data_IF_355576751424
#
_entry.id   IF_355576751424
#
_cell.length_a   1.000
_cell.length_b   1.000
_cell.length_c   1.000
_cell.angle_alpha   90.00
_cell.angle_beta   90.00
_cell.angle_gamma   90.00
#
_symmetry.space_group_name_H-M   'P 1'
#
loop_
_entity.id
_entity.type
_entity.pdbx_description
1 polymer ?
#
# COMPACT_ATOMS: atom_id res chain seq x y z
N UNK A 1 -15.63 -28.19 -66.54
CA UNK A 1 -14.30 -28.31 -67.06
C UNK A 1 -13.51 -27.54 -66.41
N UNK A 2 -12.75 -28.00 -65.99
CA UNK A 2 -11.30 -27.68 -65.47
C UNK A 2 -11.05 -26.98 -63.92
N UNK A 3 -10.97 -27.28 -63.02
CA UNK A 3 -9.62 -28.02 -62.51
C UNK A 3 -8.31 -26.72 -62.09
N UNK A 4 -7.96 -27.27 -61.35
CA UNK A 4 -6.77 -26.27 -61.17
C UNK A 4 -6.60 -25.47 -58.90
N UNK A 5 -6.06 -26.82 -58.18
CA UNK A 5 -5.38 -26.97 -57.61
C UNK A 5 -3.93 -26.04 -57.10
N UNK A 6 -3.72 -25.90 -56.16
CA UNK A 6 -2.26 -24.93 -55.68
C UNK A 6 -2.09 -24.98 -54.51
N UNK A 7 -2.24 -25.97 -53.56
CA UNK A 7 -1.34 -25.70 -51.93
C UNK A 7 -0.13 -24.98 -52.34
N UNK A 8 0.39 -24.65 -51.01
CA UNK A 8 1.72 -24.33 -50.49
C UNK A 8 1.58 -24.38 -49.17
N UNK A 9 2.04 -24.98 -48.22
CA UNK A 9 2.78 -24.98 -46.98
C UNK A 9 4.03 -24.71 -46.89
N UNK A 10 4.35 -23.87 -45.20
CA UNK A 10 5.35 -23.45 -45.53
C UNK A 10 5.60 -23.56 -43.52
N UNK A 11 6.18 -24.82 -43.49
CA UNK A 11 6.64 -25.71 -41.89
C UNK A 11 8.32 -24.71 -42.03
N UNK A 12 8.11 -24.38 -40.41
CA UNK A 12 9.38 -22.97 -40.21
C UNK A 12 9.73 -24.50 -38.68
N UNK A 13 10.63 -25.17 -39.04
CA UNK A 13 11.33 -25.96 -38.40
C UNK A 13 12.48 -24.92 -37.32
N UNK A 14 12.41 -24.58 -36.00
CA UNK A 14 13.26 -23.78 -35.81
C UNK A 14 14.15 -25.07 -34.78
N UNK A 15 15.30 -25.51 -34.99
CA UNK A 15 16.16 -26.17 -34.01
C UNK A 15 16.84 -25.60 -33.36
N UNK A 16 17.26 -26.76 -32.21
CA UNK A 16 17.45 -26.42 -31.03
C UNK A 16 18.91 -26.30 -30.77
N UNK A 17 19.51 -25.66 -30.01
CA UNK A 17 20.84 -25.32 -29.71
C UNK A 17 21.02 -25.02 -27.76
N UNK A 18 20.99 -25.78 -26.76
CA UNK A 18 22.07 -26.08 -25.94
C UNK A 18 23.41 -25.26 -26.00
N UNK A 19 23.11 -24.39 -24.47
CA UNK A 19 24.50 -24.03 -24.00
C UNK A 19 24.39 -24.10 -22.66
N UNK A 20 24.49 -24.44 -21.84
CA UNK A 20 24.81 -24.71 -20.64
C UNK A 20 26.06 -23.29 -20.40
N UNK A 21 26.30 -22.77 -19.47
CA UNK A 21 27.27 -22.16 -18.48
C UNK A 21 27.42 -21.71 -16.88
N UNK A 22 27.67 -23.22 -15.95
CA UNK A 22 27.61 -23.22 -14.92
C UNK A 22 29.23 -22.30 -14.50
N UNK A 23 28.44 -20.67 -13.95
CA UNK A 23 30.18 -20.37 -13.13
C UNK A 23 29.78 -20.57 -11.98
N UNK A 24 30.33 -21.55 -11.52
CA UNK A 24 30.33 -21.49 -9.42
C UNK A 24 31.81 -20.34 -9.49
N UNK A 25 31.38 -19.69 -8.43
CA UNK A 25 32.94 -18.62 -7.67
C UNK A 25 32.13 -18.70 -6.33
N UNK A 26 32.67 -19.21 -5.82
CA UNK A 26 32.81 -19.31 -3.94
C UNK A 26 33.83 -18.29 -3.44
N UNK A 27 33.18 -16.97 -2.93
CA UNK A 27 34.00 -16.54 -1.83
C UNK A 27 32.90 -15.52 -0.96
N UNK A 28 33.90 -16.69 -0.14
CA UNK A 28 33.29 -16.25 1.62
C UNK A 28 34.16 -15.57 2.16
N UNK A 29 34.27 -14.28 2.13
CA UNK A 29 34.66 -13.04 2.68
C UNK A 29 34.16 -12.99 4.56
N UNK A 30 34.73 -13.34 5.58
CA UNK A 30 34.85 -13.55 6.58
C UNK A 30 35.43 -12.03 7.17
N UNK A 31 34.88 -11.23 7.54
CA UNK A 31 35.10 -10.15 8.55
C UNK A 31 34.53 -9.94 9.99
N UNK A 32 34.80 -10.04 10.66
CA UNK A 32 35.11 -9.32 12.04
C UNK A 32 34.41 -8.28 12.53
N UNK A 33 33.52 -8.85 13.82
CA UNK A 33 32.57 -8.36 14.16
C UNK A 33 33.11 -7.64 15.42
N UNK A 34 33.40 -6.58 15.34
CA UNK A 34 33.91 -5.41 16.80
C UNK A 34 32.61 -5.23 17.58
N UNK A 35 32.71 -5.33 18.52
CA UNK A 35 31.81 -5.78 19.73
C UNK A 35 32.19 -4.15 20.62
N UNK A 36 31.50 -3.41 19.81
CA UNK A 36 31.12 -1.99 20.95
C UNK A 36 30.26 -1.89 22.04
N UNK A 37 30.41 -2.19 23.06
CA UNK A 37 29.89 -2.19 24.49
C UNK A 37 29.58 -0.32 24.44
N UNK A 38 28.26 -0.37 24.60
CA UNK A 38 27.71 1.09 24.65
C UNK A 38 27.47 1.06 26.18
N UNK A 39 27.87 1.53 27.19
CA UNK A 39 27.30 1.57 28.14
C UNK A 39 26.01 2.93 28.08
N UNK A 40 25.06 2.77 28.78
CA UNK A 40 23.58 3.04 28.56
C UNK A 40 23.79 4.18 30.23
N UNK A 41 24.01 5.29 29.64
CA UNK A 41 23.71 6.73 31.09
C UNK A 41 22.28 6.33 30.89
N UNK A 42 21.39 6.22 32.08
CA UNK A 42 20.58 6.84 32.27
C UNK A 42 20.05 8.30 32.64
N UNK A 43 19.33 8.86 31.97
CA UNK A 43 19.35 10.23 32.29
C UNK A 43 18.18 10.34 33.55
N UNK A 44 18.60 11.70 34.24
CA UNK A 44 17.56 11.40 35.59
C UNK A 44 16.25 12.14 35.42
N UNK A 45 16.02 11.26 36.20
CA UNK A 45 13.62 11.05 36.50
C UNK A 45 14.06 12.45 37.26
N UNK A 46 13.28 13.63 36.22
CA UNK A 46 12.49 14.26 36.84
C UNK A 46 11.56 14.26 37.38
N UNK A 47 11.24 14.67 39.03
CA UNK A 47 9.97 14.57 39.53
C UNK A 47 9.38 16.03 39.71
N UNK A 48 8.22 15.86 38.47
CA UNK A 48 7.36 17.16 39.00
C UNK A 48 6.34 17.15 40.12
N UNK A 49 6.22 17.56 41.05
CA UNK A 49 5.81 17.77 42.27
C UNK A 49 4.21 18.02 41.64
N UNK A 50 3.00 17.74 42.34
CA UNK A 50 2.06 18.00 42.58
C UNK A 50 1.77 19.48 43.02
N UNK A 51 0.53 20.09 42.56
CA UNK A 51 -0.74 20.88 43.14
C UNK A 51 -1.14 21.40 41.92
N UNK A 52 -2.28 21.15 42.08
CA UNK A 52 -3.38 22.66 42.32
C UNK A 52 -4.69 21.89 42.72
N UNK A 53 -5.43 21.87 43.99
CA UNK A 53 -6.80 21.70 44.16
C UNK A 53 -7.90 22.31 43.38
N UNK A 54 -9.09 21.43 42.77
CA UNK A 54 -10.32 22.85 42.86
C UNK A 54 -11.53 22.19 43.31
N UNK A 55 -11.76 22.86 44.05
CA UNK A 55 -13.28 22.39 45.02
C UNK A 55 -14.35 22.05 44.00
N UNK A 56 -15.86 21.95 44.37
CA UNK A 56 -16.97 21.26 43.83
C UNK A 56 -17.78 22.67 44.19
N UNK A 57 -18.37 23.66 43.35
CA UNK A 57 -19.55 24.37 43.65
C UNK A 57 -19.66 24.91 42.55
N UNK A 58 -20.13 24.96 41.36
CA UNK A 58 -22.00 25.51 41.02
C UNK A 58 -22.30 25.22 39.50
N UNK A 59 -23.39 24.57 39.77
CA UNK A 59 -24.55 24.53 39.33
C UNK A 59 -24.78 25.62 38.17
N UNK A 60 -25.10 25.86 36.96
CA UNK A 60 -26.39 26.47 36.11
C UNK A 60 -26.35 25.30 34.89
N UNK A 61 -27.50 25.11 34.78
CA UNK A 61 -27.95 23.95 33.70
C UNK A 61 -28.15 25.64 32.35
N UNK A 62 -27.24 24.82 31.01
CA UNK A 62 -27.83 25.59 29.95
C UNK A 62 -27.82 24.93 29.02
N UNK A 63 -28.97 23.95 28.61
CA UNK A 63 -29.08 22.91 27.49
C UNK A 63 -29.70 24.32 26.78
N UNK A 64 -28.22 23.81 25.65
CA UNK A 64 -28.23 24.06 24.10
C UNK A 64 -28.11 23.12 23.53
N UNK A 65 -29.26 22.36 23.19
CA UNK A 65 -29.39 21.80 21.97
C UNK A 65 -28.93 22.14 20.61
N UNK A 66 -28.03 22.39 20.13
CA UNK A 66 -26.97 22.29 18.91
C UNK A 66 -28.12 21.45 18.23
N UNK A 67 -28.81 21.71 16.94
CA UNK A 67 -29.51 20.37 16.07
C UNK A 67 -27.49 20.05 15.54
N UNK A 68 -27.64 18.50 15.67
CA UNK A 68 -26.45 18.22 14.74
C UNK A 68 -27.25 17.99 13.46
N UNK A 69 -27.27 18.76 12.32
CA UNK A 69 -27.27 18.42 11.46
C UNK A 69 -26.38 17.36 10.93
N UNK A 70 -26.75 16.34 10.80
CA UNK A 70 -26.52 14.64 9.91
C UNK A 70 -26.44 15.21 8.55
N UNK A 71 -25.51 15.98 8.21
CA UNK A 71 -24.84 16.12 6.93
C UNK A 71 -24.79 14.85 6.49
N UNK A 72 -25.84 14.26 5.99
CA UNK A 72 -26.21 12.80 4.84
C UNK A 72 -24.87 13.64 3.69
N UNK A 73 -23.91 13.28 4.44
CA UNK A 73 -22.70 12.90 3.40
C UNK A 73 -23.16 11.84 2.35
N UNK A 74 -23.46 11.82 1.75
CA UNK A 74 -23.82 11.25 0.51
C UNK A 74 -22.04 10.90 -0.41
N UNK A 75 -21.27 10.16 0.81
CA UNK A 75 -19.68 9.40 0.16
C UNK A 75 -20.43 8.12 -1.00
N UNK A 76 -19.49 9.11 -1.96
CA UNK A 76 -19.44 7.30 -2.51
C UNK A 76 -18.36 6.30 -1.97
N UNK A 77 -19.09 4.81 -1.95
CA UNK A 77 -18.53 3.91 -1.79
C UNK A 77 -17.86 3.29 -2.98
N UNK A 78 -16.47 2.76 -2.95
CA UNK A 78 -15.75 1.77 -3.45
C UNK A 78 -15.53 0.47 -2.59
N UNK A 79 -15.54 -0.85 -3.19
CA UNK A 79 -15.68 -1.89 -3.31
C UNK A 79 -15.41 -2.49 -3.97
N UNK A 80 -14.44 -3.35 -3.83
CA UNK A 80 -13.76 -4.66 -4.44
C UNK A 80 -13.89 -5.94 -3.88
N UNK A 81 -15.13 -6.75 -4.83
CA UNK A 81 -15.53 -7.95 -4.27
C UNK A 81 -14.21 -9.26 -4.49
N UNK A 82 -13.66 -8.75 -5.17
CA UNK A 82 -12.63 -9.68 -5.46
C UNK A 82 -10.82 -9.68 -4.78
N UNK A 83 -11.26 -8.13 -4.11
CA UNK A 83 -10.03 -8.33 -2.99
C UNK A 83 -10.61 -8.11 -1.54
N UNK A 84 -11.66 -8.00 -1.39
CA UNK A 84 -12.30 -8.37 -0.14
C UNK A 84 -12.09 -7.56 0.71
N UNK A 85 -12.27 -6.31 0.13
CA UNK A 85 -12.04 -4.72 1.13
C UNK A 85 -13.13 -3.32 0.51
N UNK A 86 -13.39 -2.27 1.11
CA UNK A 86 -14.57 -1.20 0.81
C UNK A 86 -13.78 -0.08 1.53
N UNK A 87 -13.95 0.80 0.51
CA UNK A 87 -13.44 2.08 1.22
C UNK A 87 -14.31 3.69 0.62
N UNK A 88 -14.61 4.72 1.34
CA UNK A 88 -15.41 5.60 0.94
C UNK A 88 -13.95 6.21 0.32
N UNK A 89 -14.78 6.39 -0.91
CA UNK A 89 -13.67 7.99 -2.36
C UNK A 89 -13.92 8.69 -2.02
N UNK A 90 -12.70 9.09 -1.51
CA UNK A 90 -12.56 10.74 -1.17
C UNK A 90 -13.20 11.86 -2.32
N UNK A 91 -13.88 13.25 -1.26
CA UNK A 91 -13.97 14.04 -2.63
C UNK A 91 -12.94 14.77 -3.58
N UNK A 92 -12.93 14.78 -4.83
CA UNK A 92 -12.30 15.15 -5.87
C UNK A 92 -11.04 13.96 -6.73
N UNK A 93 -11.34 12.47 -5.95
CA UNK A 93 -10.41 11.70 -6.49
C UNK A 93 -11.60 10.45 -7.08
N UNK A 94 -10.78 9.98 -8.12
CA UNK A 94 -11.40 8.67 -8.70
C UNK A 94 -10.13 7.23 -8.67
N UNK A 95 -11.41 6.45 -8.68
CA UNK A 95 -10.40 5.23 -8.12
C UNK A 95 -10.51 4.34 -9.73
N UNK A 96 -9.12 3.73 -10.02
CA UNK A 96 -8.68 3.28 -11.22
C UNK A 96 -8.46 1.73 -10.53
N UNK A 97 -9.24 0.93 -11.30
CA UNK A 97 -9.16 -0.32 -11.10
C UNK A 97 -9.27 -1.37 -12.08
N UNK A 98 -8.33 -0.59 -13.07
CA UNK A 98 -7.97 -1.87 -13.99
C UNK A 98 -6.70 -2.80 -13.65
N UNK A 99 -6.19 -2.06 -12.56
CA UNK A 99 -5.06 -3.57 -12.11
C UNK A 99 -5.60 -3.89 -11.47
N UNK A 100 -6.85 -4.42 -10.91
CA UNK A 100 -7.59 -5.40 -9.81
C UNK A 100 -7.08 -6.52 -10.61
N UNK A 101 -7.06 -6.94 -11.46
CA UNK A 101 -7.01 -8.29 -12.15
C UNK A 101 -5.89 -8.40 -13.15
N UNK A 102 -4.45 -7.37 -12.82
CA UNK A 102 -3.96 -7.55 -13.33
C UNK A 102 -2.92 -8.38 -12.58
N UNK A 103 -1.91 -9.49 -14.27
CA UNK A 103 -0.78 -10.22 -13.67
C UNK A 103 0.41 -9.28 -13.85
N UNK A 104 0.98 -9.31 -12.55
CA UNK A 104 2.72 -8.34 -12.96
C UNK A 104 3.51 -9.36 -13.09
N UNK A 105 4.29 -9.10 -14.09
CA UNK A 105 5.43 -10.49 -14.14
C UNK A 105 6.48 -9.97 -13.25
N UNK A 106 6.60 -11.47 -12.88
CA UNK A 106 8.23 -11.15 -11.40
C UNK A 106 7.23 -11.47 -10.32
N UNK A 107 5.75 -10.51 -10.31
CA UNK A 107 5.45 -10.38 -8.34
C UNK A 107 4.26 -11.78 -8.35
N UNK A 108 4.89 -12.78 -8.24
CA UNK A 108 4.07 -14.21 -8.19
C UNK A 108 3.02 -14.13 -6.96
N UNK A 109 3.12 -13.50 -6.00
CA UNK A 109 2.39 -13.30 -5.04
C UNK A 109 1.18 -11.93 -4.86
N UNK A 110 1.16 -11.32 -6.04
CA UNK A 110 0.32 -10.32 -6.30
C UNK A 110 -0.61 -10.58 -6.97
N UNK A 111 -1.93 -10.19 -6.28
CA UNK A 111 -3.29 -10.28 -6.62
C UNK A 111 -3.69 -8.78 -7.15
N UNK A 112 -3.77 -8.13 -6.85
CA UNK A 112 -4.29 -7.03 -7.53
C UNK A 112 -4.16 -5.68 -6.75
N UNK A 113 -4.72 -4.48 -7.21
CA UNK A 113 -4.28 -3.09 -7.11
C UNK A 113 -5.53 -2.25 -7.51
N UNK A 114 -5.51 -1.40 -6.79
CA UNK A 114 -6.64 -0.46 -7.25
C UNK A 114 -5.83 1.09 -6.90
N UNK A 115 -5.81 2.04 -7.95
CA UNK A 115 -5.05 3.57 -7.61
C UNK A 115 -6.25 4.55 -7.56
N UNK A 116 -6.03 5.25 -6.65
CA UNK A 116 -6.53 6.39 -6.60
C UNK A 116 -5.86 7.80 -6.56
N UNK A 117 -6.52 8.54 -7.94
CA UNK A 117 -6.39 9.55 -8.41
C UNK A 117 -6.97 10.79 -8.26
N UNK A 118 -6.14 12.02 -8.14
CA UNK A 118 -6.95 13.32 -7.85
C UNK A 118 -7.61 13.46 -9.52
N UNK A 119 -9.23 13.82 -9.42
CA UNK A 119 -9.69 13.96 -10.90
C UNK A 119 -9.03 14.18 -11.99
N UNK A 120 -8.17 15.59 -11.34
CA UNK A 120 -7.36 16.33 -12.51
C UNK A 120 -6.12 14.93 -13.11
N UNK A 121 -5.24 14.75 -11.81
CA UNK A 121 -4.59 13.76 -12.57
C UNK A 121 -5.35 12.25 -13.65
N UNK A 122 -6.19 11.90 -12.63
CA UNK A 122 -6.87 10.94 -13.75
C UNK A 122 -7.19 11.59 -14.80
N UNK A 123 -7.44 12.44 -15.43
CA UNK A 123 -8.12 12.97 -16.36
C UNK A 123 -6.69 13.36 -17.90
N UNK A 124 -5.57 14.16 -16.83
CA UNK A 124 -4.35 13.42 -17.97
C UNK A 124 -3.73 11.84 -17.67
N UNK A 125 -3.48 11.27 -17.22
CA UNK A 125 -3.34 9.68 -17.37
C UNK A 125 -4.72 9.37 -18.92
N UNK A 126 -5.47 9.70 -18.32
CA UNK A 126 -6.50 8.91 -19.36
C UNK A 126 -5.87 9.98 -20.46
N UNK A 127 -5.46 11.36 -20.79
CA UNK A 127 -5.43 11.85 -22.36
C UNK A 127 -4.08 11.34 -22.26
N UNK A 128 -2.76 10.82 -21.98
CA UNK A 128 -1.90 10.21 -22.26
C UNK A 128 -0.96 11.31 -22.04
N UNK A 129 -1.04 12.23 -21.04
CA UNK A 129 -0.12 13.50 -20.43
C UNK A 129 1.45 12.43 -20.52
N UNK A 130 1.21 11.31 -19.96
CA UNK A 130 2.15 10.47 -19.65
C UNK A 130 2.78 9.64 -20.27
N UNK A 131 2.46 9.59 -21.54
CA UNK A 131 2.82 8.85 -22.79
C UNK A 131 4.71 8.96 -23.39
N UNK A 132 5.46 8.41 -23.71
CA UNK A 132 6.75 8.74 -24.22
C UNK A 132 7.70 9.16 -22.70
N UNK A 133 7.66 7.99 -21.83
CA UNK A 133 8.65 8.10 -20.38
C UNK A 133 9.01 9.63 -19.61
N UNK A 134 7.46 10.15 -19.53
CA UNK A 134 7.10 11.02 -18.47
C UNK A 134 6.39 10.93 -16.80
N UNK A 135 7.25 11.07 -16.08
CA UNK A 135 6.74 10.80 -14.75
C UNK A 135 5.96 10.40 -14.39
N UNK A 136 4.88 9.75 -13.72
CA UNK A 136 3.24 9.35 -13.71
C UNK A 136 3.26 10.70 -12.23
N UNK A 137 2.22 11.10 -12.02
CA UNK A 137 2.20 12.22 -10.79
C UNK A 137 1.72 11.35 -9.49
N UNK A 138 2.16 11.35 -8.13
CA UNK A 138 1.99 10.56 -7.41
C UNK A 138 0.56 10.44 -6.82
N UNK A 139 0.55 9.35 -6.20
CA UNK A 139 -1.13 8.72 -6.29
C UNK A 139 -0.95 7.77 -4.79
N UNK A 140 -2.31 7.50 -4.13
CA UNK A 140 -2.81 6.56 -3.64
C UNK A 140 -3.16 5.57 -4.15
N UNK A 141 -2.27 4.19 -3.85
CA UNK A 141 -2.37 3.15 -4.34
C UNK A 141 -2.79 1.77 -2.57
N UNK A 142 -3.86 0.27 -3.26
CA UNK A 142 -4.10 0.04 -2.31
C UNK A 142 -3.92 -1.53 -3.15
N UNK A 143 -2.55 -1.83 -3.10
CA UNK A 143 -2.21 -3.66 -3.45
C UNK A 143 -2.45 -5.00 -2.20
N UNK A 144 -2.55 -5.48 -2.99
CA UNK A 144 -2.72 -6.70 -1.93
C UNK A 144 -2.22 -7.98 -2.44
N UNK A 145 -1.18 -8.98 -1.72
CA UNK A 145 -0.66 -9.97 -1.98
C UNK A 145 -0.94 -10.94 -1.23
N UNK A 146 -0.71 -11.84 -1.49
CA UNK A 146 -0.82 -13.58 -0.88
C UNK A 146 -0.21 -13.17 0.36
N UNK A 147 -0.28 -13.78 1.60
CA UNK A 147 0.81 -13.76 2.48
C UNK A 147 1.50 -14.67 3.02
N UNK A 148 2.97 -14.94 3.06
CA UNK A 148 3.80 -15.87 3.29
C UNK A 148 3.63 -16.16 4.95
N UNK A 149 4.08 -17.03 5.51
CA UNK A 149 4.39 -17.55 6.31
C UNK A 149 5.43 -16.88 7.33
N UNK A 150 5.54 -15.32 7.30
CA UNK A 150 6.52 -14.68 8.02
C UNK A 150 5.57 -13.07 8.87
N UNK A 151 6.52 -12.47 9.43
CA UNK A 151 5.87 -11.15 10.10
C UNK A 151 5.47 -10.40 9.12
N UNK A 152 4.70 -9.57 9.32
CA UNK A 152 4.88 -8.12 8.94
C UNK A 152 5.64 -7.52 8.05
N UNK A 153 7.03 -7.34 8.84
CA UNK A 153 8.45 -6.76 8.91
C UNK A 153 8.74 -7.09 8.27
N UNK A 154 8.95 -8.91 8.54
CA UNK A 154 9.97 -9.28 7.19
C UNK A 154 9.58 -9.55 6.37
N UNK A 155 8.39 -9.15 5.81
CA UNK A 155 8.02 -9.90 4.72
C UNK A 155 7.91 -8.12 3.96
N UNK A 156 7.99 -6.63 4.50
CA UNK A 156 8.38 -5.89 3.68
C UNK A 156 9.76 -5.45 3.78
N UNK A 157 10.64 -6.12 4.42
CA UNK A 157 11.51 -6.20 4.16
C UNK A 157 12.68 -7.01 3.41
N UNK A 158 11.62 -8.07 2.91
CA UNK A 158 12.52 -9.11 2.01
C UNK A 158 11.48 -8.26 0.18
N UNK A 159 11.05 -7.42 0.61
CA UNK A 159 9.84 -7.32 -0.71
C UNK A 159 10.85 -6.30 -1.59
N UNK A 160 10.55 -6.43 -2.68
CA UNK A 160 11.66 -5.42 -3.35
C UNK A 160 11.23 -4.23 -4.04
N UNK A 161 10.35 -3.72 -4.11
CA UNK A 161 8.65 -2.59 -3.93
C UNK A 161 9.80 -1.33 -2.91
N UNK A 162 9.87 -1.94 -1.76
CA UNK A 162 9.97 -1.13 -0.64
C UNK A 162 11.88 -0.86 -0.77
N UNK A 163 12.47 0.55 -0.78
CA UNK A 163 13.90 0.94 -0.68
C UNK A 163 13.78 1.67 0.58
N UNK A 164 15.11 1.97 0.61
CA UNK A 164 15.18 2.69 1.93
C UNK A 164 14.13 3.08 2.70
N UNK A 165 13.70 1.75 3.73
CA UNK A 165 12.78 2.06 4.63
C UNK A 165 13.14 2.58 5.43
N UNK A 166 12.23 3.68 6.40
CA UNK A 166 12.27 4.01 7.63
C UNK A 166 12.28 3.17 8.93
N UNK A 167 11.91 4.07 9.84
CA UNK A 167 11.57 3.46 11.17
C UNK A 167 9.95 2.41 10.84
N UNK A 168 9.74 1.90 11.31
CA UNK A 168 8.51 0.72 11.58
C UNK A 168 7.46 1.74 12.89
N UNK A 169 6.28 2.16 12.83
CA UNK A 169 5.51 2.06 14.08
C UNK A 169 3.73 1.23 14.06
N UNK A 170 3.87 0.87 15.15
CA UNK A 170 2.41 0.08 15.08
C UNK A 170 0.86 1.04 15.14
N UNK A 171 -0.02 0.64 13.70
CA UNK A 171 -0.83 1.33 14.08
C UNK A 171 -2.06 0.17 13.60
N UNK A 172 -3.49 0.81 13.52
CA UNK A 172 -4.78 -0.41 13.55
C UNK A 172 -5.54 0.19 12.28
N UNK A 173 -5.80 -0.56 11.34
CA UNK A 173 -6.67 -0.42 9.90
C UNK A 173 -7.97 -1.59 10.31
N UNK A 174 -9.15 -1.11 10.30
CA UNK A 174 -10.17 -2.05 9.85
C UNK A 174 -9.67 -2.92 11.32
N UNK A 175 -9.64 -2.71 12.07
CA UNK A 175 -9.47 -3.83 13.59
C UNK A 175 -8.32 -4.84 13.17
N UNK A 176 -7.54 -4.92 12.25
CA UNK A 176 -5.99 -4.95 12.01
C UNK A 176 -5.03 -4.65 12.60
N UNK A 177 -4.25 -5.00 13.41
CA UNK A 177 -2.61 -5.05 13.62
C UNK A 177 -1.81 -4.84 12.35
N UNK A 178 -1.60 -2.97 12.54
CA UNK A 178 -0.43 -2.86 10.64
C UNK A 178 0.74 -2.29 11.36
N UNK A 179 1.79 -2.07 10.50
CA UNK A 179 2.97 -1.24 10.66
C UNK A 179 2.84 -0.35 9.22
N UNK A 180 3.20 0.79 9.59
CA UNK A 180 3.21 2.19 9.10
C UNK A 180 4.62 2.49 9.30
N UNK A 181 4.98 2.69 8.03
CA UNK A 181 6.56 2.84 7.39
C UNK A 181 6.66 4.07 6.37
N UNK A 182 7.81 4.79 6.69
CA UNK A 182 7.96 5.47 5.16
C UNK A 182 9.19 4.93 4.64
N UNK A 183 9.24 5.20 3.04
CA UNK A 183 9.74 4.40 2.32
C UNK A 183 10.56 5.63 1.20
N UNK A 184 11.93 5.67 0.60
CA UNK A 184 12.15 6.59 -0.49
C UNK A 184 13.00 6.03 -1.81
N UNK A 185 12.40 6.22 -2.83
CA UNK A 185 12.33 5.60 -4.30
C UNK A 185 12.17 6.95 -5.25
N UNK A 186 11.92 6.38 -6.08
CA UNK A 186 11.38 7.73 -7.01
C UNK A 186 10.71 8.58 -6.75
N UNK A 187 9.65 8.24 -5.54
CA UNK A 187 9.01 9.45 -4.97
C UNK A 187 9.07 9.04 -3.18
N UNK A 188 9.23 9.42 -2.05
CA UNK A 188 9.11 9.51 -0.45
C UNK A 188 7.66 8.87 -0.80
N UNK A 189 7.24 7.91 0.00
CA UNK A 189 5.95 7.28 0.15
C UNK A 189 6.05 6.94 1.81
N UNK A 190 4.93 7.16 1.95
CA UNK A 190 4.32 6.39 3.30
C UNK A 190 3.76 5.42 3.15
N UNK A 191 3.59 4.39 3.88
CA UNK A 191 2.88 3.26 3.55
C UNK A 191 2.44 2.32 5.00
N UNK A 192 1.37 1.89 4.57
CA UNK A 192 0.62 0.62 5.85
C UNK A 192 0.49 -0.61 5.48
N UNK A 193 0.81 -1.24 6.06
CA UNK A 193 0.80 -3.15 5.30
C UNK A 193 -0.10 -3.69 7.02
N UNK A 194 -0.97 -4.47 6.27
CA UNK A 194 -1.82 -5.55 7.77
C UNK A 194 -2.13 -6.49 6.57
N UNK A 195 -2.44 -7.73 7.87
CA UNK A 195 -3.21 -9.03 7.20
C UNK A 195 -4.42 -8.92 7.09
N UNK A 196 -4.87 -9.52 6.26
CA UNK A 196 -6.63 -9.83 5.98
C UNK A 196 -6.92 -10.24 7.24
N UNK A 197 -8.41 -10.53 7.25
CA UNK A 197 -9.05 -10.90 8.94
C UNK A 197 -8.64 -12.30 8.93
N UNK A 198 -8.39 -13.20 7.62
CA UNK A 198 -8.21 -14.57 7.11
C UNK A 198 -6.92 -15.10 7.07
N UNK A 199 -5.72 -14.14 7.94
CA UNK A 199 -4.36 -13.85 7.29
C UNK A 199 -3.67 -14.65 5.95
N UNK A 200 -4.78 -14.52 5.01
CA UNK A 200 -4.62 -14.87 3.83
C UNK A 200 -3.46 -13.83 2.71
N UNK A 201 -4.10 -13.02 3.43
CA UNK A 201 -3.43 -11.67 2.61
C UNK A 201 -3.03 -10.67 2.92
N UNK A 202 -1.78 -9.74 2.38
CA UNK A 202 -1.31 -8.88 3.24
C UNK A 202 -1.87 -7.40 1.66
N UNK A 203 -2.72 -6.70 2.82
CA UNK A 203 -2.70 -5.64 2.02
C UNK A 203 -1.97 -4.55 2.38
N UNK A 204 -1.40 -3.19 1.11
CA UNK A 204 -0.68 -2.25 1.54
C UNK A 204 -1.20 -1.27 0.78
N UNK A 205 -1.65 -0.34 1.83
CA UNK A 205 -1.72 1.34 1.36
C UNK A 205 -0.86 1.53 1.29
N UNK A 206 -0.49 2.80 0.49
CA UNK A 206 0.62 3.36 0.03
C UNK A 206 0.00 4.95 -0.67
N UNK A 207 0.67 6.28 0.04
CA UNK A 207 0.45 7.33 -0.55
C UNK A 207 2.12 8.11 -1.20
N UNK A 208 2.54 8.38 -2.11
CA UNK A 208 3.56 9.02 -2.62
C UNK A 208 3.12 10.55 -2.06
N UNK A 209 4.55 11.11 -1.57
CA UNK A 209 4.31 12.67 -1.20
C UNK A 209 4.54 12.73 -2.46
N UNK A 210 4.22 14.50 -2.59
CA UNK A 210 4.31 15.81 -3.84
C UNK A 210 2.88 16.05 -4.81
N UNK A 211 1.94 15.39 -4.16
CA UNK A 211 0.74 16.09 -4.49
C UNK A 211 -0.57 16.48 -3.80
N UNK A 212 -1.11 17.46 -3.99
CA UNK A 212 -2.08 18.31 -3.41
C UNK A 212 -3.57 17.48 -3.23
N UNK A 213 -3.62 17.13 -1.95
CA UNK A 213 -4.62 16.47 -1.15
C UNK A 213 -4.19 14.96 -1.01
N UNK A 214 -3.23 14.43 -1.60
CA UNK A 214 -3.44 12.57 -1.43
C UNK A 214 -3.19 12.44 0.09
N UNK A 215 -2.13 13.63 0.42
CA UNK A 215 -2.10 13.03 2.01
C UNK A 215 -3.39 12.59 2.85
N UNK A 216 -4.43 13.85 2.77
CA UNK A 216 -5.78 14.07 2.78
C UNK A 216 -6.47 12.20 2.73
N UNK A 217 -6.41 12.66 1.59
CA UNK A 217 -7.06 11.06 0.65
C UNK A 217 -7.01 10.06 1.42
N UNK A 218 -5.36 9.91 1.77
CA UNK A 218 -5.10 8.62 2.02
C UNK A 218 -5.46 8.34 3.46
N UNK A 219 -5.64 9.58 4.63
CA UNK A 219 -6.02 9.07 5.74
C UNK A 219 -7.41 8.83 6.27
N UNK A 220 -8.33 9.28 5.09
CA UNK A 220 -9.64 8.85 4.71
C UNK A 220 -10.36 7.79 4.31
N UNK A 221 -9.06 6.98 3.33
CA UNK A 221 -9.19 5.75 2.74
C UNK A 221 -8.59 4.76 4.35
N UNK A 222 -7.81 5.02 4.85
CA UNK A 222 -7.71 4.17 6.02
C UNK A 222 -8.68 4.41 7.21
N UNK A 223 -9.56 5.74 7.21
CA UNK A 223 -10.38 6.17 8.42
C UNK A 223 -11.51 5.47 8.04
N UNK A 224 -12.05 4.91 6.63
CA UNK A 224 -13.34 4.25 6.41
C UNK A 224 -13.13 3.01 5.51
N UNK A 225 -12.09 2.22 5.56
CA UNK A 225 -11.30 0.88 5.21
C UNK A 225 -11.91 -0.09 5.85
N UNK A 226 -12.94 -1.39 5.49
CA UNK A 226 -12.88 -1.95 5.95
C UNK A 226 -13.14 -3.55 4.73
N UNK A 227 -13.41 -4.64 5.37
CA UNK A 227 -13.22 -6.02 4.52
C UNK A 227 -14.90 -6.24 4.18
N UNK A 228 -14.99 -6.72 3.30
CA UNK A 228 -16.78 -6.97 2.56
C UNK A 228 -16.59 -8.39 2.88
N UNK A 229 -15.63 -9.24 2.45
CA UNK A 229 -16.16 -10.45 2.57
C UNK A 229 -15.21 -11.40 4.01
N UNK A 230 -15.63 -11.09 5.34
CA UNK A 230 -15.39 -11.88 6.64
C UNK A 230 -16.44 -13.27 6.44
N UNK A 231 -15.92 -13.73 5.37
CA UNK A 231 -16.08 -15.27 5.39
C UNK A 231 -17.54 -15.98 4.66
N UNK A 232 -17.38 -16.28 3.98
CA UNK A 232 -18.56 -17.56 3.83
C UNK A 232 -17.55 -19.08 2.90
#
# INVERSE_FOLDING_TARGET
MSVGLGEQQAVVQGDSANRGMKIGLTRTLTCLMAVVAIACQAPPSSTVEAANNLTPADAIAQSSESPTETESNNSTVYESDRLGFSFDVPDGFTVDNSLESAEIEGEYDFRGQVEIWSDADYADVQAGAYEGGTEYPPNVSITVYNHPEQSLQAWVEGHNRFVMIGEYSAVTVAGQEAIAFDSDGLYRSKNIVFSSPNGEDIVVISYAEGGEGYEQAFQEIISTFEFTNLGQ
#
